data_IF_725012749584
#
_entry.id   IF_725012749584
#
_cell.length_a   1.000
_cell.length_b   1.000
_cell.length_c   1.000
_cell.angle_alpha   90.00
_cell.angle_beta   90.00
_cell.angle_gamma   90.00
#
_symmetry.space_group_name_H-M   'P 1'
#
loop_
_entity.id
_entity.type
_entity.pdbx_description
1 polymer ?
#
# COMPACT_ATOMS: atom_id res chain seq x y z
N UNK A 1 5.49 14.89 3.19
CA UNK A 1 4.17 14.20 3.11
C UNK A 1 4.72 12.96 3.72
N UNK A 2 4.01 12.79 5.04
CA UNK A 2 4.06 11.64 6.30
C UNK A 2 3.62 10.30 5.17
N UNK A 3 4.63 9.56 5.45
CA UNK A 3 3.94 8.30 4.19
C UNK A 3 2.89 7.29 5.41
N UNK A 4 1.97 6.60 5.05
CA UNK A 4 1.03 6.68 5.58
C UNK A 4 1.24 4.93 6.27
N UNK A 5 2.52 5.00 6.76
CA UNK A 5 2.92 3.92 8.19
C UNK A 5 3.50 4.42 9.26
N UNK A 6 3.89 5.73 8.97
CA UNK A 6 4.49 6.33 10.14
C UNK A 6 3.52 6.24 11.60
N UNK A 7 2.48 6.33 11.57
CA UNK A 7 1.83 7.05 12.64
C UNK A 7 0.87 6.08 12.77
N UNK A 8 0.58 4.70 13.20
CA UNK A 8 -0.64 4.24 13.95
C UNK A 8 -0.61 4.51 15.27
N UNK A 9 -2.04 4.49 15.92
CA UNK A 9 -2.45 4.67 17.16
C UNK A 9 -1.85 3.73 17.91
N UNK A 10 -1.25 4.20 19.29
CA UNK A 10 -1.96 2.78 19.71
C UNK A 10 -1.62 3.38 21.28
N UNK A 11 -2.20 2.16 22.39
CA UNK A 11 -2.60 2.58 23.60
C UNK A 11 -1.59 1.48 24.78
N UNK A 12 -1.44 2.21 25.33
CA UNK A 12 -0.50 0.94 26.48
C UNK A 12 -1.90 0.20 27.69
N UNK A 13 -1.80 -0.82 27.61
CA UNK A 13 -2.29 -1.83 28.35
C UNK A 13 -2.08 -1.84 30.27
N UNK A 14 -3.90 -1.34 30.80
CA UNK A 14 -3.76 -1.20 31.95
C UNK A 14 -3.31 -2.67 32.80
N UNK A 15 -4.01 -3.76 32.67
CA UNK A 15 -3.34 -5.21 33.00
C UNK A 15 -2.52 -6.20 32.59
N UNK A 16 -1.38 -5.30 33.43
CA UNK A 16 -0.74 -6.09 33.25
C UNK A 16 0.44 -7.05 34.43
N UNK A 17 0.71 -8.33 33.78
CA UNK A 17 1.95 -9.14 34.66
C UNK A 17 3.21 -9.05 34.65
N UNK A 18 4.44 -9.23 35.48
CA UNK A 18 5.19 -9.04 35.69
C UNK A 18 6.19 -10.50 36.18
N UNK A 19 6.33 -11.09 34.68
CA UNK A 19 7.32 -12.13 34.36
C UNK A 19 8.77 -12.06 34.35
N UNK A 20 9.51 -12.21 35.32
CA UNK A 20 10.83 -12.09 35.96
C UNK A 20 11.30 -10.81 35.38
N UNK A 21 10.47 -9.73 35.63
CA UNK A 21 10.74 -8.47 35.54
C UNK A 21 10.72 -7.38 34.55
N UNK A 22 9.89 -8.08 33.32
CA UNK A 22 9.11 -7.83 32.42
C UNK A 22 7.19 -7.79 32.65
N UNK A 23 7.19 -6.73 31.85
CA UNK A 23 5.83 -6.79 31.99
C UNK A 23 5.12 -6.92 30.71
N UNK A 24 4.15 -7.53 30.44
CA UNK A 24 2.86 -8.68 30.05
C UNK A 24 1.55 -8.28 29.67
N UNK A 25 0.62 -8.61 28.85
CA UNK A 25 -0.80 -8.35 29.34
C UNK A 25 -1.46 -9.08 30.08
N UNK A 26 -1.40 -9.33 31.58
CA UNK A 26 -2.26 -10.54 32.35
C UNK A 26 -2.68 -11.40 32.04
N UNK A 27 -3.60 -11.20 30.94
CA UNK A 27 -4.13 -12.87 29.91
C UNK A 27 -3.17 -13.06 29.26
N UNK A 28 -2.32 -12.84 28.93
CA UNK A 28 -1.16 -13.04 28.15
C UNK A 28 -1.08 -14.93 28.34
N UNK A 29 -1.03 -15.91 27.97
CA UNK A 29 -0.47 -17.17 27.97
C UNK A 29 0.84 -17.23 26.85
N UNK A 30 1.52 -17.59 27.40
CA UNK A 30 3.51 -17.13 27.48
C UNK A 30 3.64 -18.78 26.27
N UNK A 31 2.60 -19.34 25.92
CA UNK A 31 2.98 -20.90 25.17
C UNK A 31 2.45 -20.26 23.37
N UNK A 32 1.46 -19.16 23.58
CA UNK A 32 1.46 -18.60 22.22
C UNK A 32 2.32 -17.38 21.79
N UNK A 33 2.90 -16.86 22.49
CA UNK A 33 3.77 -15.84 22.25
C UNK A 33 5.20 -15.66 21.44
N UNK A 34 5.24 -14.90 20.06
CA UNK A 34 6.22 -14.96 19.14
C UNK A 34 7.06 -13.60 19.44
N UNK A 35 8.21 -13.28 19.45
CA UNK A 35 8.85 -11.85 19.71
C UNK A 35 9.33 -11.33 18.10
N UNK A 36 8.82 -10.61 17.67
CA UNK A 36 9.49 -10.44 16.28
C UNK A 36 10.15 -8.82 16.38
N UNK A 37 10.96 -8.16 15.72
CA UNK A 37 11.12 -7.06 15.54
C UNK A 37 12.37 -7.09 15.04
N UNK A 38 13.17 -5.45 13.99
CA UNK A 38 14.62 -5.38 13.24
C UNK A 38 15.65 -6.10 14.33
N UNK A 39 16.60 -5.73 13.86
CA UNK A 39 17.79 -6.67 14.91
C UNK A 39 18.30 -6.17 15.37
N UNK A 40 19.08 -6.31 16.25
CA UNK A 40 19.53 -5.10 17.46
C UNK A 40 18.35 -4.96 18.61
N UNK A 41 16.77 -5.07 18.23
CA UNK A 41 16.36 -4.05 19.61
C UNK A 41 16.09 -5.30 20.81
N UNK A 42 16.62 -6.30 20.85
CA UNK A 42 16.72 -6.39 22.18
C UNK A 42 15.68 -8.27 22.28
N UNK A 43 15.22 -8.79 21.10
CA UNK A 43 14.44 -9.91 21.59
C UNK A 43 15.10 -10.99 21.65
N UNK A 44 16.16 -11.78 22.34
CA UNK A 44 17.20 -12.17 22.65
C UNK A 44 16.98 -11.92 24.19
N UNK A 45 17.14 -10.81 24.30
CA UNK A 45 17.13 -10.09 25.83
C UNK A 45 15.80 -10.58 26.63
N UNK A 46 14.81 -10.50 25.87
CA UNK A 46 13.75 -10.43 26.22
C UNK A 46 13.35 -12.11 26.57
N UNK A 47 13.46 -12.71 25.98
CA UNK A 47 13.43 -14.58 25.24
C UNK A 47 14.11 -15.23 26.71
N UNK A 48 15.39 -14.69 26.62
CA UNK A 48 16.20 -15.39 27.56
C UNK A 48 15.30 -15.09 29.49
N UNK A 49 15.32 -14.06 29.25
CA UNK A 49 14.45 -13.14 30.68
C UNK A 49 13.02 -14.24 30.96
N UNK A 50 12.47 -14.48 30.34
CA UNK A 50 11.12 -15.44 30.05
C UNK A 50 11.47 -16.90 29.74
N UNK A 51 12.47 -17.11 29.59
CA UNK A 51 12.78 -18.85 29.11
C UNK A 51 12.44 -19.46 28.72
N UNK A 52 12.48 -18.35 27.39
CA UNK A 52 12.23 -19.12 25.95
C UNK A 52 13.13 -20.05 24.90
N UNK A 53 12.70 -20.52 23.63
CA UNK A 53 14.03 -21.36 23.52
C UNK A 53 15.27 -20.30 22.77
N UNK A 54 15.87 -21.16 22.72
CA UNK A 54 17.21 -19.82 22.54
C UNK A 54 17.80 -19.99 21.03
N UNK A 55 16.96 -20.58 20.11
CA UNK A 55 17.39 -21.24 18.60
C UNK A 55 16.58 -19.94 18.03
N UNK A 56 17.24 -18.51 17.40
CA UNK A 56 16.65 -17.74 16.30
C UNK A 56 15.74 -18.92 15.10
N UNK A 57 14.92 -18.73 14.85
CA UNK A 57 13.64 -19.23 13.76
C UNK A 57 13.28 -18.25 12.36
N UNK A 58 13.71 -18.49 11.33
CA UNK A 58 13.47 -18.00 10.10
C UNK A 58 11.73 -18.80 10.01
N UNK A 59 11.10 -17.55 9.48
CA UNK A 59 9.89 -18.08 8.82
C UNK A 59 9.71 -17.04 8.00
N UNK A 60 9.54 -17.36 6.46
CA UNK A 60 9.13 -17.07 5.36
C UNK A 60 7.55 -16.97 5.17
N UNK A 61 6.83 -15.80 5.52
CA UNK A 61 4.93 -15.61 6.01
C UNK A 61 4.72 -15.38 4.37
N UNK A 62 5.73 -15.47 3.17
CA UNK A 62 4.77 -15.86 2.33
C UNK A 62 4.50 -17.18 1.97
N UNK A 63 4.45 -18.40 2.43
CA UNK A 63 4.60 -19.52 2.65
C UNK A 63 2.75 -19.96 2.41
N UNK A 64 2.43 -20.46 1.82
CA UNK A 64 0.77 -20.89 1.42
C UNK A 64 0.38 -21.72 2.95
N UNK A 65 1.02 -22.23 4.04
CA UNK A 65 0.43 -22.19 5.39
C UNK A 65 1.49 -22.29 6.74
N UNK A 66 2.36 -21.15 5.88
CA UNK A 66 3.50 -20.37 7.21
C UNK A 66 3.09 -21.13 8.79
N UNK A 67 1.65 -20.57 8.89
CA UNK A 67 0.94 -20.90 10.55
C UNK A 67 1.60 -22.47 10.92
N UNK A 68 1.74 -23.25 10.47
CA UNK A 68 1.75 -24.84 10.23
C UNK A 68 3.11 -24.87 10.27
N UNK A 69 4.21 -23.90 10.07
CA UNK A 69 5.86 -24.21 10.17
C UNK A 69 6.11 -24.84 11.37
N UNK A 70 7.40 -25.91 11.23
CA UNK A 70 7.48 -26.61 12.27
C UNK A 70 8.38 -25.30 13.17
N UNK A 71 9.24 -24.21 13.14
CA UNK A 71 9.70 -22.99 13.84
C UNK A 71 8.30 -22.91 14.93
N UNK A 72 6.84 -23.03 14.37
CA UNK A 72 5.91 -21.96 15.61
C UNK A 72 5.76 -23.71 16.74
N UNK A 73 6.04 -24.50 16.50
CA UNK A 73 5.29 -25.46 17.84
C UNK A 73 6.55 -25.46 19.25
N UNK A 74 7.46 -24.60 18.87
CA UNK A 74 8.17 -24.22 20.28
C UNK A 74 8.10 -22.62 20.66
N UNK A 75 7.20 -21.91 21.72
CA UNK A 75 6.79 -20.68 21.96
C UNK A 75 6.94 -20.98 23.32
N UNK A 76 7.38 -19.72 23.96
CA UNK A 76 7.60 -18.53 23.80
C UNK A 76 8.92 -18.54 22.40
N UNK A 77 9.11 -17.93 21.64
CA UNK A 77 10.48 -17.74 20.92
C UNK A 77 10.26 -16.43 20.22
N UNK A 78 11.90 -16.32 19.91
CA UNK A 78 12.64 -15.36 18.64
C UNK A 78 12.15 -15.81 16.70
N UNK A 79 11.53 -15.00 16.46
CA UNK A 79 10.85 -15.10 15.36
C UNK A 79 11.35 -14.15 14.03
N UNK A 80 12.55 -14.24 13.26
CA UNK A 80 13.01 -13.60 12.18
C UNK A 80 11.96 -13.74 10.96
N UNK A 81 11.66 -12.77 10.64
CA UNK A 81 10.36 -13.13 9.40
C UNK A 81 11.12 -12.36 8.13
N UNK A 82 10.46 -13.19 6.88
CA UNK A 82 11.21 -12.92 6.24
C UNK A 82 9.75 -12.60 4.80
N UNK A 83 10.05 -11.31 4.37
CA UNK A 83 9.20 -10.59 3.71
C UNK A 83 9.21 -10.68 2.47
N UNK A 84 7.85 -10.79 1.92
CA UNK A 84 7.81 -10.51 0.45
C UNK A 84 7.91 -9.21 -0.10
N UNK A 85 8.64 -8.97 -0.48
CA UNK A 85 9.18 -7.46 -1.50
C UNK A 85 8.65 -7.66 -2.50
N UNK A 86 8.12 -6.52 -3.26
CA UNK A 86 7.66 -5.96 -4.41
C UNK A 86 8.90 -6.09 -5.67
N UNK A 87 9.03 -7.15 -6.52
CA UNK A 87 10.29 -7.45 -7.45
C UNK A 87 10.85 -8.17 -6.81
N UNK A 88 10.75 -9.13 -5.82
CA UNK A 88 11.68 -10.11 -5.66
C UNK A 88 10.68 -11.50 -5.39
N UNK A 89 11.66 -12.62 -6.01
CA UNK A 89 10.87 -13.97 -6.33
C UNK A 89 10.51 -14.49 -4.88
N UNK A 90 11.72 -14.61 -3.99
CA UNK A 90 11.20 -14.85 -2.91
C UNK A 90 11.27 -13.62 -1.68
N UNK A 91 11.11 -14.31 -0.28
CA UNK A 91 10.58 -13.58 0.52
C UNK A 91 12.14 -13.85 1.51
N UNK A 92 12.74 -12.35 1.57
CA UNK A 92 14.02 -12.28 2.31
C UNK A 92 13.78 -11.30 3.53
N UNK A 93 14.75 -11.80 4.34
CA UNK A 93 14.70 -10.44 5.37
C UNK A 93 15.30 -9.16 5.28
N UNK A 94 14.40 -8.32 6.16
CA UNK A 94 14.53 -6.98 5.98
C UNK A 94 16.08 -6.77 5.43
N UNK A 95 16.85 -6.62 6.48
CA UNK A 95 18.12 -6.30 6.18
C UNK A 95 18.87 -6.49 4.64
N UNK A 96 18.83 -7.97 4.28
CA UNK A 96 19.16 -8.44 3.07
C UNK A 96 18.78 -7.89 1.96
N UNK A 97 17.46 -7.72 2.03
CA UNK A 97 16.87 -6.84 0.93
C UNK A 97 17.29 -5.07 0.42
N UNK A 98 18.17 -4.70 1.65
CA UNK A 98 18.96 -3.75 1.12
C UNK A 98 20.16 -3.64 0.78
N UNK A 99 20.75 -4.68 1.03
CA UNK A 99 21.83 -4.84 0.21
C UNK A 99 21.86 -5.06 -1.14
N UNK A 100 20.73 -5.72 -1.61
CA UNK A 100 20.57 -6.09 -3.19
C UNK A 100 19.80 -5.22 -3.99
N UNK A 101 19.02 -3.64 -3.38
CA UNK A 101 18.47 -2.61 -3.94
C UNK A 101 18.44 -1.34 -3.43
N UNK A 102 17.63 -0.61 -3.89
CA UNK A 102 18.15 0.95 -3.86
C UNK A 102 16.54 1.19 -2.53
N UNK A 103 17.15 1.68 -1.25
CA UNK A 103 16.29 1.46 -0.04
C UNK A 103 14.90 1.91 -0.16
N UNK A 104 15.10 3.29 -0.76
CA UNK A 104 14.23 4.27 -1.43
C UNK A 104 13.00 3.83 -2.00
N UNK A 105 13.10 2.71 -2.38
CA UNK A 105 11.91 2.12 -2.93
C UNK A 105 11.60 0.25 -2.62
N UNK A 106 11.72 0.30 -1.25
CA UNK A 106 11.25 -0.93 -0.82
C UNK A 106 10.30 -0.69 -0.36
N UNK A 107 8.98 -1.97 -0.78
CA UNK A 107 7.55 -2.06 -0.19
C UNK A 107 7.42 -3.79 0.43
N UNK A 108 6.08 -3.92 1.11
CA UNK A 108 6.41 -5.28 1.12
C UNK A 108 4.64 -5.74 0.35
N UNK A 109 5.17 -6.93 -0.26
CA UNK A 109 3.94 -7.38 -0.85
C UNK A 109 2.97 -8.65 0.05
N UNK A 110 2.02 -7.49 0.17
CA UNK A 110 0.84 -7.98 1.19
C UNK A 110 0.27 -8.95 0.43
N UNK A 111 -0.25 -8.63 -1.07
CA UNK A 111 -0.70 -10.01 -1.33
C UNK A 111 -0.40 -11.25 -1.42
N UNK A 112 0.86 -11.38 -1.01
CA UNK A 112 1.54 -12.66 -0.95
C UNK A 112 1.72 -13.14 0.38
N UNK A 113 1.39 -12.51 1.52
CA UNK A 113 1.36 -13.24 2.28
C UNK A 113 0.19 -13.50 3.05
N UNK A 114 -0.16 -14.77 2.81
CA UNK A 114 -1.43 -15.79 3.48
C UNK A 114 -1.53 -15.73 4.73
N UNK A 115 -2.71 -15.41 5.12
CA UNK A 115 -3.46 -14.95 6.36
C UNK A 115 -3.82 -16.72 6.97
N UNK A 116 -3.54 -16.93 8.13
CA UNK A 116 -4.62 -18.10 9.07
C UNK A 116 -5.74 -18.24 8.60
N UNK A 117 -6.46 -18.85 8.08
CA UNK A 117 -8.17 -18.99 7.63
C UNK A 117 -8.87 -18.79 9.14
N UNK A 118 -9.73 -17.52 9.12
CA UNK A 118 -10.94 -17.28 10.42
C UNK A 118 -11.39 -18.81 10.88
N UNK A 119 -12.49 -18.99 11.98
CA UNK A 119 -12.29 -20.23 12.79
C UNK A 119 -13.72 -20.38 11.99
N UNK A 120 -13.94 -21.08 11.33
CA UNK A 120 -15.28 -21.85 10.50
C UNK A 120 -16.38 -23.14 11.20
N UNK A 121 -16.09 -23.26 12.22
CA UNK A 121 -16.69 -24.32 12.47
C UNK A 121 -16.06 -24.60 14.12
N UNK A 122 -17.26 -24.51 15.36
CA UNK A 122 -16.51 -24.81 16.58
C UNK A 122 -15.59 -25.90 16.89
N UNK A 123 -15.37 -26.80 16.47
CA UNK A 123 -13.90 -27.78 16.38
C UNK A 123 -13.17 -27.73 15.65
N UNK A 124 -13.18 -26.56 14.59
CA UNK A 124 -11.91 -26.27 14.05
C UNK A 124 -10.98 -25.36 14.61
N UNK A 125 -9.44 -25.73 14.89
CA UNK A 125 -8.58 -25.06 15.28
C UNK A 125 -8.52 -23.22 14.87
N UNK A 126 -8.96 -22.05 15.95
CA UNK A 126 -8.29 -20.92 15.33
C UNK A 126 -6.84 -20.55 15.52
N UNK A 127 -6.12 -20.73 14.11
CA UNK A 127 -4.98 -20.54 14.23
C UNK A 127 -4.67 -18.75 14.48
N UNK A 128 -5.89 -18.15 14.42
CA UNK A 128 -5.14 -16.31 14.61
C UNK A 128 -5.41 -16.15 16.18
N UNK A 129 -5.79 -16.54 16.82
CA UNK A 129 -5.99 -16.69 18.30
C UNK A 129 -4.69 -17.87 19.19
N UNK A 130 -4.04 -18.43 17.69
CA UNK A 130 -2.98 -19.50 18.45
C UNK A 130 -1.66 -18.95 18.68
N UNK A 131 -2.01 -17.66 17.72
CA UNK A 131 -0.52 -16.83 18.08
C UNK A 131 -0.34 -15.43 18.64
N UNK A 132 0.39 -15.03 19.28
CA UNK A 132 0.43 -13.69 20.00
C UNK A 132 1.55 -12.75 19.59
N UNK A 133 1.57 -11.96 18.76
CA UNK A 133 3.04 -11.23 18.08
C UNK A 133 3.31 -10.19 18.95
N UNK A 134 4.42 -10.07 19.29
CA UNK A 134 4.83 -8.84 19.77
C UNK A 134 5.93 -8.59 19.09
N UNK A 135 5.78 -7.03 18.85
CA UNK A 135 6.60 -6.44 17.73
C UNK A 135 7.70 -5.85 18.16
N UNK A 136 8.97 -5.68 18.82
CA UNK A 136 9.63 -4.89 19.63
C UNK A 136 10.01 -3.61 18.34
N UNK A 137 9.61 -2.76 18.31
CA UNK A 137 9.34 -1.44 17.98
C UNK A 137 9.92 -0.10 18.89
N UNK A 138 11.59 -0.11 19.13
CA UNK A 138 12.06 1.07 19.70
C UNK A 138 12.55 2.09 18.35
N UNK A 139 11.99 3.07 19.15
CA UNK A 139 12.77 4.49 18.05
C UNK A 139 14.10 4.54 17.49
N UNK A 140 14.10 4.83 16.44
CA UNK A 140 14.95 4.53 15.73
C UNK A 140 16.21 4.86 15.80
N UNK A 141 16.69 6.26 16.87
CA UNK A 141 17.86 6.42 17.14
C UNK A 141 18.59 5.55 18.51
N UNK A 142 17.76 5.57 19.11
CA UNK A 142 17.96 4.29 20.05
C UNK A 142 18.02 2.85 19.73
N UNK A 143 17.61 2.27 18.58
CA UNK A 143 18.08 0.92 17.86
C UNK A 143 19.40 1.14 17.29
N UNK A 144 19.82 2.52 16.51
CA UNK A 144 21.02 3.01 15.87
C UNK A 144 21.93 2.71 16.56
N UNK A 145 21.71 3.70 18.35
CA UNK A 145 22.92 3.27 19.36
C UNK A 145 23.27 1.84 19.57
N UNK A 146 22.45 1.33 19.88
CA UNK A 146 22.73 -0.38 20.32
C UNK A 146 22.92 -1.11 19.37
N UNK A 147 22.66 -0.74 18.18
CA UNK A 147 23.25 -1.37 17.10
C UNK A 147 25.03 -1.15 16.92
N UNK A 148 25.26 0.30 16.98
CA UNK A 148 26.26 0.52 16.73
C UNK A 148 27.29 0.26 17.63
N UNK A 149 26.61 0.13 18.85
CA UNK A 149 27.84 -0.22 20.31
C UNK A 149 27.95 -1.38 20.25
N UNK A 150 27.07 -2.99 19.48
CA UNK A 150 27.23 -4.06 19.46
C UNK A 150 28.02 -4.66 18.11
N UNK A 151 28.44 -3.33 16.95
CA UNK A 151 29.09 -3.79 16.02
C UNK A 151 30.76 -3.29 16.39
N UNK A 152 30.99 -2.61 17.38
CA UNK A 152 32.13 -2.34 17.92
C UNK A 152 32.64 -3.44 18.81
N UNK A 153 31.81 -4.33 18.95
CA UNK A 153 32.35 -6.16 19.83
C UNK A 153 32.64 -6.84 18.28
N UNK A 154 32.41 -6.33 17.67
CA UNK A 154 32.84 -7.21 16.25
C UNK A 154 32.25 -9.04 15.91
N UNK A 155 30.88 -9.16 16.50
CA UNK A 155 30.31 -10.18 16.79
C UNK A 155 29.18 -10.39 15.67
N UNK A 156 28.74 -9.49 14.74
CA UNK A 156 27.77 -9.24 13.70
C UNK A 156 27.80 -8.50 12.47
N UNK A 157 28.41 -8.99 11.04
CA UNK A 157 28.56 -8.71 9.68
C UNK A 157 27.49 -7.72 8.85
N UNK A 158 26.20 -7.99 9.85
CA UNK A 158 25.01 -7.22 9.40
C UNK A 158 25.00 -5.68 9.43
N UNK A 159 25.85 -5.56 10.24
CA UNK A 159 26.04 -3.81 10.70
C UNK A 159 27.20 -2.78 10.29
N UNK A 160 27.60 -3.14 9.22
CA UNK A 160 28.99 -2.84 8.30
C UNK A 160 28.64 -1.20 7.85
N UNK A 161 27.70 -1.05 7.55
CA UNK A 161 27.54 -0.22 6.76
C UNK A 161 25.73 0.50 7.50
N UNK A 162 25.95 0.54 8.72
CA UNK A 162 24.44 1.22 9.28
C UNK A 162 24.55 2.42 9.19
N UNK A 163 23.33 2.75 8.67
CA UNK A 163 22.87 4.15 8.96
C UNK A 163 21.53 4.93 9.66
N UNK A 164 21.27 6.02 10.17
CA UNK A 164 20.42 6.09 11.26
C UNK A 164 18.97 6.13 9.76
N UNK A 165 19.61 6.21 8.60
CA UNK A 165 18.02 6.20 7.70
C UNK A 165 17.67 4.75 7.32
N UNK A 166 18.12 4.01 7.26
CA UNK A 166 18.08 2.38 7.25
C UNK A 166 17.47 1.70 8.29
N UNK A 167 18.16 2.24 9.61
CA UNK A 167 16.70 1.88 10.94
C UNK A 167 15.51 2.51 10.69
N UNK A 168 15.22 3.55 10.31
CA UNK A 168 14.45 4.24 10.11
C UNK A 168 13.75 3.67 9.48
N UNK A 169 13.92 2.76 7.99
CA UNK A 169 13.34 2.17 6.83
C UNK A 169 12.71 0.40 7.89
N UNK A 170 13.65 0.20 8.37
CA UNK A 170 13.37 -1.34 8.87
C UNK A 170 12.81 -1.28 9.80
N UNK A 171 12.20 -0.16 10.75
CA UNK A 171 11.04 0.24 11.34
C UNK A 171 9.43 0.24 10.65
N UNK A 172 10.09 1.15 9.65
CA UNK A 172 8.87 1.51 8.98
C UNK A 172 8.11 0.54 8.07
N UNK A 173 8.91 -0.97 7.80
CA UNK A 173 8.39 -2.38 7.68
C UNK A 173 7.88 -2.97 8.49
N UNK A 174 8.56 -3.52 9.96
CA UNK A 174 8.25 -3.79 10.56
C UNK A 174 6.52 -2.94 11.30
N UNK A 175 6.43 -1.93 11.15
CA UNK A 175 5.65 -1.18 11.85
C UNK A 175 3.95 -1.66 10.71
N UNK A 176 4.44 -1.38 9.74
CA UNK A 176 3.67 -1.68 8.37
C UNK A 176 2.84 -3.51 8.69
N UNK A 177 4.26 -3.92 8.54
CA UNK A 177 3.43 -5.64 9.45
C UNK A 177 2.84 -5.91 10.37
N UNK A 178 2.94 -4.87 11.55
CA UNK A 178 2.08 -5.06 12.72
C UNK A 178 0.97 -4.95 12.14
N UNK A 179 0.48 -3.40 11.79
CA UNK A 179 -0.31 -2.74 11.85
C UNK A 179 -1.29 -3.99 10.92
N UNK A 180 -0.90 -4.20 9.55
CA UNK A 180 -1.53 -5.62 8.66
C UNK A 180 -1.67 -6.98 9.39
N UNK A 181 -1.34 -7.09 10.49
CA UNK A 181 -1.34 -8.55 11.26
C UNK A 181 -2.64 -7.96 11.98
N UNK A 182 -3.16 -6.80 12.48
CA UNK A 182 -3.76 -6.21 13.90
C UNK A 182 -4.75 -6.24 12.69
N UNK A 183 -5.12 -5.56 11.45
CA UNK A 183 -6.16 -5.47 10.73
C UNK A 183 -6.67 -6.44 10.51
N UNK A 184 -6.01 -7.71 9.73
CA UNK A 184 -6.24 -8.70 9.64
C UNK A 184 -6.73 -9.74 10.62
N UNK A 185 -6.74 -9.23 12.37
CA UNK A 185 -7.63 -10.16 13.24
C UNK A 185 -7.01 -10.98 14.10
N UNK A 186 -5.35 -10.60 13.63
CA UNK A 186 -4.07 -11.16 14.44
C UNK A 186 -3.86 -10.42 16.06
N UNK A 187 -3.73 -11.28 16.99
CA UNK A 187 -3.75 -10.39 18.33
C UNK A 187 -1.97 -9.89 18.15
N UNK A 188 -1.83 -8.89 18.07
CA UNK A 188 -0.53 -7.69 18.02
C UNK A 188 -0.25 -7.09 19.16
N UNK A 189 0.86 -6.89 19.97
CA UNK A 189 1.15 -6.16 20.83
C UNK A 189 2.18 -4.97 20.30
N UNK A 190 2.65 -4.00 20.65
CA UNK A 190 3.78 -3.43 20.20
C UNK A 190 4.38 -3.03 21.47
N UNK A 191 6.11 -3.16 21.41
CA UNK A 191 6.98 -2.09 22.29
C UNK A 191 7.69 -1.25 21.83
N UNK A 192 7.51 -0.12 22.57
CA UNK A 192 8.75 0.94 22.41
C UNK A 192 10.22 1.20 23.20
N UNK A 193 9.58 -0.03 24.16
CA UNK A 193 10.90 0.06 25.49
C UNK A 193 11.35 -1.21 26.41
N UNK A 194 12.14 -2.33 26.14
CA UNK A 194 12.54 -3.55 26.48
C UNK A 194 11.62 -3.55 28.18
N UNK A 195 11.92 -2.70 28.95
CA UNK A 195 11.37 -2.62 30.33
C UNK A 195 9.86 -1.50 30.32
N UNK A 196 9.32 -1.02 28.90
CA UNK A 196 8.05 -0.29 28.93
C UNK A 196 6.69 -1.76 28.99
N UNK A 197 5.69 -0.92 29.06
CA UNK A 197 4.71 -1.22 29.03
C UNK A 197 4.01 -1.90 27.69
N UNK A 198 3.44 -3.02 27.42
CA UNK A 198 2.43 -3.42 26.07
C UNK A 198 1.76 -2.53 25.70
N UNK A 199 1.89 -2.22 24.34
CA UNK A 199 0.44 -1.28 23.83
C UNK A 199 -0.24 -2.15 22.88
N UNK A 200 -1.44 -1.55 22.62
CA UNK A 200 -2.33 -2.41 21.86
C UNK A 200 -2.23 -1.50 20.50
N UNK A 201 -2.92 -1.40 19.31
CA UNK A 201 -2.56 -0.88 17.98
C UNK A 201 -4.32 -0.26 18.04
N UNK A 202 -5.03 0.75 17.64
CA UNK A 202 -6.15 1.05 18.04
C UNK A 202 -7.01 1.31 16.96
N UNK A 203 -6.24 0.93 15.65
CA UNK A 203 -6.69 0.69 13.97
C UNK A 203 -7.98 -0.04 14.07
N UNK A 204 -9.16 0.29 13.30
CA UNK A 204 -9.66 -0.59 13.64
C UNK A 204 -10.04 -2.15 12.51
N UNK A 205 -10.27 -3.19 13.64
CA UNK A 205 -10.11 -4.59 12.68
C UNK A 205 -11.12 -4.87 11.70
N UNK A 206 -10.23 -4.83 10.45
CA UNK A 206 -11.61 -5.13 9.24
C UNK A 206 -12.35 -5.82 9.11
N UNK A 207 -12.21 -7.06 9.85
CA UNK A 207 -13.33 -8.14 10.16
C UNK A 207 -14.37 -7.90 10.86
N UNK A 208 -14.28 -6.35 11.91
CA UNK A 208 -15.12 -5.78 12.79
C UNK A 208 -16.70 -5.13 12.31
N UNK A 209 -15.91 -4.02 11.21
CA UNK A 209 -16.60 -3.45 10.68
C UNK A 209 -17.73 -3.95 9.98
N UNK A 210 -17.72 -5.29 9.44
CA UNK A 210 -18.52 -6.25 8.89
C UNK A 210 -20.01 -6.62 9.26
N UNK A 211 -19.75 -6.69 10.82
CA UNK A 211 -20.64 -7.91 11.51
C UNK A 211 -22.27 -6.82 12.06
N UNK A 212 -21.79 -5.40 11.18
CA UNK A 212 -23.18 -4.65 11.79
C UNK A 212 -23.87 -4.33 11.01
N UNK A 213 -24.00 -4.48 9.27
CA UNK A 213 -24.77 -4.06 8.49
C UNK A 213 -24.69 -5.48 7.12
N UNK A 214 -26.15 -5.21 6.24
CA UNK A 214 -26.40 -6.14 4.92
C UNK A 214 -25.45 -5.13 3.94
N UNK A 215 -24.78 -4.17 4.24
CA UNK A 215 -24.38 -3.20 3.12
C UNK A 215 -22.76 -3.24 3.39
N UNK A 216 -22.32 -3.18 4.55
CA UNK A 216 -21.06 -4.08 4.52
C UNK A 216 -20.00 -5.15 3.84
N UNK A 217 -21.60 -6.39 3.83
CA UNK A 217 -20.66 -7.52 3.71
C UNK A 217 -20.74 -7.45 1.75
N UNK A 218 -21.79 -6.52 0.78
CA UNK A 218 -21.37 -6.35 -0.31
C UNK A 218 -20.21 -5.52 -0.70
N UNK A 219 -19.99 -4.21 0.62
CA UNK A 219 -18.90 -3.30 0.37
C UNK A 219 -17.42 -4.41 0.64
N UNK A 220 -17.72 -5.09 1.52
CA UNK A 220 -16.61 -6.68 1.19
C UNK A 220 -16.01 -7.03 0.37
N UNK A 221 -17.49 -7.52 -0.46
CA UNK A 221 -16.66 -8.23 -1.48
C UNK A 221 -16.75 -7.89 -2.61
N UNK A 222 -16.63 -6.24 -2.13
CA UNK A 222 -15.95 -5.21 -3.48
C UNK A 222 -14.61 -5.10 -3.41
N UNK A 223 -14.57 -5.06 -2.04
CA UNK A 223 -12.55 -5.31 -1.46
C UNK A 223 -12.16 -6.19 -1.88
N UNK A 224 -12.84 -7.77 -1.32
CA UNK A 224 -12.18 -9.02 -2.17
C UNK A 224 -11.85 -8.76 -3.62
N UNK A 225 -13.13 -8.40 -4.58
CA UNK A 225 -12.59 -8.13 -5.81
C UNK A 225 -11.66 -7.11 -6.25
N UNK A 226 -11.44 -5.82 -6.18
CA UNK A 226 -10.47 -5.02 -6.01
C UNK A 226 -9.36 -5.67 -5.32
N UNK A 227 -9.37 -6.57 -4.38
CA UNK A 227 -7.82 -7.10 -4.22
C UNK A 227 -7.16 -8.46 -5.16
N UNK A 228 -8.64 -8.97 -5.11
CA UNK A 228 -8.18 -10.07 -6.56
C UNK A 228 -7.66 -10.13 -7.55
N UNK A 229 -8.31 -8.55 -8.04
CA UNK A 229 -8.00 -8.08 -9.29
C UNK A 229 -6.35 -7.40 -9.23
N UNK A 230 -5.74 -6.70 -7.52
CA UNK A 230 -4.42 -6.16 -7.33
C UNK A 230 -2.98 -7.58 -7.13
N UNK A 231 -4.08 -8.78 -6.89
CA UNK A 231 -3.26 -9.80 -6.80
C UNK A 231 -3.02 -10.68 -8.33
N UNK A 232 -3.68 -10.17 -8.99
CA UNK A 232 -3.38 -10.47 -10.39
C UNK A 232 -2.38 -9.87 -11.21
N UNK A 233 -2.60 -8.09 -11.12
CA UNK A 233 -1.90 -7.35 -11.77
C UNK A 233 -0.46 -7.42 -11.14
N UNK A 234 -0.09 -7.20 -9.62
CA UNK A 234 1.39 -8.06 -8.99
C UNK A 234 1.32 -8.98 -9.29
N UNK A 235 1.00 -9.92 -9.85
CA UNK A 235 2.16 -11.18 -10.41
C UNK A 235 2.50 -11.46 -11.61
N UNK A 236 1.81 -10.13 -12.45
CA UNK A 236 2.80 -9.80 -13.60
C UNK A 236 3.38 -9.38 -13.82
N UNK A 237 3.65 -7.51 -12.89
CA UNK A 237 4.38 -6.76 -12.79
C UNK A 237 4.50 -6.40 -11.73
N UNK A 238 6.09 -5.79 -11.20
CA UNK A 238 6.48 -5.14 -9.82
C UNK A 238 5.77 -3.47 -9.70
N UNK A 239 5.02 -3.49 -8.36
CA UNK A 239 3.51 -2.47 -8.52
C UNK A 239 4.56 -0.65 -8.51
N UNK A 240 6.46 -1.22 -8.54
CA UNK A 240 6.95 0.38 -8.68
C UNK A 240 7.39 0.64 -10.16
N UNK A 241 7.18 -0.17 -11.17
CA UNK A 241 7.46 0.19 -12.75
C UNK A 241 6.52 1.59 -12.94
N UNK A 242 5.58 1.84 -12.69
CA UNK A 242 4.24 2.12 -13.74
C UNK A 242 4.59 3.55 -14.09
N UNK A 243 5.09 4.60 -12.89
CA UNK A 243 5.13 6.08 -13.28
C UNK A 243 6.63 6.24 -13.78
N UNK A 244 7.88 5.51 -13.11
CA UNK A 244 9.42 5.66 -13.67
C UNK A 244 9.34 4.93 -15.26
N UNK A 245 8.32 3.80 -15.71
CA UNK A 245 8.19 3.18 -16.91
C UNK A 245 7.68 3.72 -17.72
N UNK A 246 6.56 4.52 -17.59
CA UNK A 246 5.80 5.56 -18.23
C UNK A 246 7.07 6.62 -19.10
N UNK A 247 7.59 7.26 -17.74
CA UNK A 247 8.21 8.42 -18.00
C UNK A 247 9.74 7.24 -18.90
N UNK A 248 10.25 6.36 -18.87
CA UNK A 248 11.01 5.66 -19.67
C UNK A 248 10.55 5.59 -21.02
N UNK A 249 9.38 5.26 -21.09
CA UNK A 249 8.56 5.05 -22.48
C UNK A 249 8.74 6.84 -23.36
N UNK A 250 8.23 7.73 -21.94
CA UNK A 250 8.29 8.92 -22.63
C UNK A 250 9.69 9.49 -22.98
N UNK A 251 10.92 8.99 -22.81
CA UNK A 251 11.91 8.78 -22.94
C UNK A 251 12.49 8.76 -23.94
N UNK A 252 12.34 7.27 -24.32
CA UNK A 252 12.49 6.16 -25.21
C UNK A 252 11.84 6.23 -26.79
N UNK A 253 10.89 6.85 -26.78
CA UNK A 253 9.72 6.38 -27.98
C UNK A 253 9.93 7.67 -28.60
N UNK A 254 10.64 8.82 -28.69
CA UNK A 254 10.87 9.97 -29.26
C UNK A 254 11.82 10.06 -30.70
N UNK A 255 13.09 9.27 -29.52
CA UNK A 255 13.86 8.35 -30.14
C UNK A 255 14.11 7.35 -31.47
N UNK A 256 12.77 6.28 -30.57
CA UNK A 256 12.81 5.44 -31.73
C UNK A 256 11.58 5.81 -32.62
N UNK A 257 10.68 6.68 -32.72
CA UNK A 257 10.05 7.14 -33.90
C UNK A 257 10.67 8.24 -34.41
N UNK A 258 11.58 8.84 -33.88
CA UNK A 258 12.34 10.25 -34.50
C UNK A 258 11.00 11.52 -34.56
N UNK A 259 10.41 11.78 -32.91
CA UNK A 259 9.28 12.42 -33.01
C UNK A 259 10.09 13.56 -31.63
N UNK A 260 9.52 14.72 -32.01
CA UNK A 260 9.78 15.74 -30.69
C UNK A 260 9.39 15.35 -29.48
N UNK A 261 8.04 15.26 -29.25
CA UNK A 261 7.23 15.02 -28.14
C UNK A 261 6.34 13.62 -27.94
N UNK A 262 6.43 12.96 -26.54
CA UNK A 262 5.61 11.79 -26.57
C UNK A 262 5.26 12.22 -25.38
N UNK A 263 3.79 12.23 -25.33
CA UNK A 263 2.81 12.12 -24.31
C UNK A 263 1.87 11.12 -24.11
N UNK A 264 1.85 10.77 -22.64
CA UNK A 264 0.75 9.46 -22.25
C UNK A 264 -0.26 9.95 -21.32
N UNK A 265 -2.02 9.53 -21.56
CA UNK A 265 -2.78 10.69 -21.09
C UNK A 265 -3.56 8.84 -20.80
N UNK A 266 -4.08 9.69 -19.33
CA UNK A 266 -5.07 8.57 -18.67
C UNK A 266 -6.84 9.31 -18.84
N UNK A 267 -7.85 8.23 -18.85
CA UNK A 267 -9.32 8.58 -18.90
C UNK A 267 -9.64 8.37 -17.10
N UNK A 268 -10.31 9.46 -16.91
CA UNK A 268 -10.89 9.51 -15.71
C UNK A 268 -12.18 8.54 -15.72
N UNK A 269 -12.85 7.87 -15.85
CA UNK A 269 -14.09 7.14 -15.89
C UNK A 269 -15.21 8.01 -15.33
N UNK A 270 -14.83 8.16 -13.87
CA UNK A 270 -15.36 9.37 -12.88
C UNK A 270 -16.06 10.80 -13.51
N UNK A 271 -14.80 10.99 -13.06
CA UNK A 271 -14.95 12.75 -14.52
C UNK A 271 -15.26 13.24 -15.45
N UNK A 272 -15.00 11.93 -16.20
CA UNK A 272 -15.11 12.56 -18.11
C UNK A 272 -14.00 13.14 -18.55
N UNK A 273 -13.12 13.79 -17.48
CA UNK A 273 -11.80 14.29 -18.14
C UNK A 273 -10.51 13.22 -18.47
N UNK A 274 -9.97 14.23 -18.87
CA UNK A 274 -8.10 13.52 -19.58
C UNK A 274 -7.07 13.84 -19.17
N UNK A 275 -6.56 13.53 -18.29
CA UNK A 275 -5.30 14.07 -17.63
C UNK A 275 -3.54 13.58 -18.31
N UNK A 276 -3.04 14.51 -18.34
CA UNK A 276 -1.22 14.21 -18.61
C UNK A 276 -1.09 13.13 -17.43
N UNK A 277 -0.50 12.00 -17.67
CA UNK A 277 0.13 11.67 -16.65
C UNK A 277 1.60 10.80 -16.66
N UNK A 278 2.10 11.53 -17.51
CA UNK A 278 3.71 11.91 -18.64
C UNK A 278 3.90 12.18 -19.86
N UNK A 279 5.05 13.27 -19.79
CA UNK A 279 5.46 13.73 -21.14
C UNK A 279 6.66 14.42 -21.33
N UNK A 280 6.79 14.38 -22.40
CA UNK A 280 8.35 15.03 -22.64
C UNK A 280 8.89 16.41 -22.07
N UNK A 281 9.38 16.66 -21.00
CA UNK A 281 9.76 17.90 -20.60
C UNK A 281 8.69 18.51 -19.56
N UNK A 282 7.39 17.45 -19.35
CA UNK A 282 5.83 18.39 -18.55
C UNK A 282 5.46 17.11 -17.28
N UNK A 283 5.45 18.20 -16.58
CA UNK A 283 4.98 17.39 -15.40
C UNK A 283 3.40 16.43 -15.46
N UNK A 284 3.45 15.57 -14.46
CA UNK A 284 1.80 15.23 -14.16
C UNK A 284 0.68 15.87 -13.61
N UNK A 285 -0.20 15.62 -14.39
CA UNK A 285 -1.32 16.66 -14.59
C UNK A 285 -1.43 18.44 -15.25
N UNK A 286 -0.09 18.49 -15.84
CA UNK A 286 0.21 19.90 -16.38
C UNK A 286 -0.83 20.34 -17.22
N UNK A 287 -1.27 19.03 -17.96
CA UNK A 287 -2.12 19.16 -19.07
C UNK A 287 -3.50 18.42 -18.45
N UNK A 288 -4.54 19.05 -18.35
CA UNK A 288 -6.17 18.78 -18.09
C UNK A 288 -7.15 18.91 -19.46
N UNK A 289 -8.09 18.08 -20.28
CA UNK A 289 -8.68 18.30 -20.98
C UNK A 289 -10.02 17.58 -21.39
N UNK A 290 -11.12 18.09 -21.55
CA UNK A 290 -12.15 17.74 -21.49
C UNK A 290 -12.22 16.31 -22.78
N UNK A 291 -12.75 15.29 -22.79
CA UNK A 291 -13.20 14.23 -23.26
C UNK A 291 -13.75 14.59 -25.19
N UNK A 292 -14.49 15.60 -25.66
CA UNK A 292 -15.05 15.93 -26.56
C UNK A 292 -14.38 16.72 -27.39
N UNK A 293 -13.55 17.41 -27.29
CA UNK A 293 -12.79 18.54 -27.80
C UNK A 293 -11.22 18.25 -28.29
N UNK A 294 -10.90 17.36 -27.39
CA UNK A 294 -9.44 16.93 -28.02
C UNK A 294 -9.01 15.67 -28.94
N UNK A 295 -8.43 15.42 -29.50
CA UNK A 295 -7.74 14.32 -30.59
C UNK A 295 -7.54 12.94 -29.52
N UNK A 296 -7.19 13.12 -28.43
CA UNK A 296 -7.07 12.42 -26.99
C UNK A 296 -8.35 11.88 -27.21
N UNK A 297 -9.27 12.90 -26.57
CA UNK A 297 -10.87 12.51 -26.00
C UNK A 297 -11.52 11.70 -27.26
N UNK A 298 -11.30 11.95 -28.67
CA UNK A 298 -11.69 11.20 -29.20
C UNK A 298 -11.36 9.86 -29.55
N UNK A 299 -9.60 9.56 -29.62
CA UNK A 299 -9.06 8.14 -29.51
C UNK A 299 -9.74 7.31 -28.90
N UNK A 300 -9.89 7.67 -27.74
CA UNK A 300 -10.54 7.43 -26.11
C UNK A 300 -11.89 7.02 -26.70
N UNK A 301 -12.36 7.78 -27.20
CA UNK A 301 -14.19 7.47 -27.65
C UNK A 301 -14.66 6.12 -28.32
N UNK A 302 -13.23 5.93 -29.57
CA UNK A 302 -13.74 5.67 -31.09
C UNK A 302 -12.72 4.16 -30.39
N UNK A 303 -11.92 4.21 -29.62
CA UNK A 303 -11.30 3.29 -29.37
C UNK A 303 -9.89 2.52 -30.54
N UNK A 304 -10.12 3.63 -31.78
CA UNK A 304 -9.25 3.54 -32.59
C UNK A 304 -8.11 4.41 -33.26
N UNK A 305 -7.32 4.39 -33.61
CA UNK A 305 -6.12 5.26 -33.69
C UNK A 305 -6.61 6.67 -34.68
N UNK A 306 -5.72 8.19 -34.15
CA UNK A 306 -6.02 9.19 -35.62
C UNK A 306 -4.44 9.79 -35.74
N UNK A 307 -4.60 10.03 -36.82
CA UNK A 307 -3.63 10.98 -37.44
C UNK A 307 -4.44 12.25 -38.10
N UNK A 308 -3.17 13.19 -37.58
CA UNK A 308 -3.65 14.92 -37.90
C UNK A 308 -2.41 15.28 -38.20
N UNK A 309 -2.63 16.04 -39.52
CA UNK A 309 -1.36 17.06 -40.13
C UNK A 309 -1.94 18.08 -40.26
N UNK A 310 -0.71 19.43 -40.54
CA UNK A 310 -1.32 20.36 -40.66
C UNK A 310 -2.20 21.37 -39.58
N UNK A 311 -1.65 20.73 -38.32
CA UNK A 311 -2.16 21.39 -37.27
C UNK A 311 -1.57 22.42 -36.61
N UNK A 312 -0.52 23.60 -37.58
CA UNK A 312 -0.24 24.64 -37.16
C UNK A 312 -1.15 25.48 -38.34
N UNK A 313 -2.22 25.18 -39.17
CA UNK A 313 -3.59 25.81 -40.29
C UNK A 313 -4.56 25.30 -39.67
N UNK A 314 -4.40 24.48 -38.25
CA UNK A 314 -6.12 24.30 -37.80
C UNK A 314 -5.92 25.43 -36.57
N UNK A 315 -7.40 25.73 -36.71
CA UNK A 315 -8.11 26.24 -34.61
C UNK A 315 -8.11 24.53 -34.13
N UNK A 316 -7.99 24.74 -32.76
CA UNK A 316 -8.74 23.83 -32.09
C UNK A 316 -7.94 23.67 -30.88
N UNK A 317 -8.33 23.35 -29.51
CA UNK A 317 -7.75 23.28 -28.27
C UNK A 317 -6.43 23.06 -28.32
N UNK A 318 -5.73 22.57 -29.10
CA UNK A 318 -4.16 22.09 -28.95
C UNK A 318 -3.40 23.95 -29.12
N UNK A 319 -4.34 24.60 -29.97
CA UNK A 319 -3.48 25.92 -30.32
C UNK A 319 -3.36 26.26 -28.47
N UNK A 320 -4.42 26.52 -27.39
CA UNK A 320 -3.87 27.17 -26.05
C UNK A 320 -2.91 26.23 -25.12
N UNK A 321 -2.70 25.29 -25.02
CA UNK A 321 -1.59 23.95 -25.04
C UNK A 321 -0.59 24.32 -25.63
N UNK A 322 -0.38 24.72 -27.16
CA UNK A 322 0.69 25.32 -27.61
C UNK A 322 1.16 26.90 -27.09
N UNK A 323 0.34 27.16 -26.80
CA UNK A 323 0.72 29.12 -26.37
C UNK A 323 1.05 28.57 -24.66
N UNK A 324 0.47 27.63 -23.48
CA UNK A 324 0.70 27.92 -22.95
C UNK A 324 2.57 26.89 -22.65
N UNK A 325 2.91 25.62 -23.29
CA UNK A 325 3.88 25.71 -23.27
C UNK A 325 4.80 25.74 -23.74
N UNK A 326 4.44 26.68 -24.97
CA UNK A 326 5.68 27.61 -25.37
C UNK A 326 6.31 26.54 -27.07
N UNK A 327 5.10 25.56 -27.11
CA UNK A 327 5.55 24.43 -28.20
C UNK A 327 4.39 24.68 -29.37
N UNK A 328 4.97 24.21 -31.11
CA UNK A 328 3.93 24.84 -32.24
C UNK A 328 3.76 23.05 -32.51
N UNK A 329 2.54 22.42 -32.84
CA UNK A 329 1.97 21.31 -33.02
C UNK A 329 2.29 20.84 -34.67
N UNK A 330 2.68 20.41 -35.44
CA UNK A 330 2.47 20.23 -36.99
C UNK A 330 1.92 19.69 -37.93
N UNK A 331 2.24 18.51 -36.64
CA UNK A 331 0.96 16.55 -36.89
C UNK A 331 1.18 15.87 -35.30
N UNK A 332 0.55 15.05 -35.72
CA UNK A 332 0.31 14.56 -34.36
C UNK A 332 -0.29 12.80 -34.50
N UNK A 333 0.38 11.59 -33.91
CA UNK A 333 -0.11 10.58 -33.95
C UNK A 333 -0.94 10.30 -32.91
N UNK A 334 -2.25 10.03 -32.72
CA UNK A 334 -2.68 9.05 -31.69
C UNK A 334 -3.00 7.55 -31.50
N UNK A 335 -2.33 7.28 -30.43
CA UNK A 335 -2.92 5.85 -30.36
C UNK A 335 -3.92 5.58 -28.99
N UNK A 336 -4.98 4.09 -29.32
CA UNK A 336 -5.71 4.37 -27.92
C UNK A 336 -4.73 3.03 -26.89
N UNK A 337 -4.78 3.70 -25.46
CA UNK A 337 -4.49 1.89 -24.81
C UNK A 337 -5.63 1.65 -24.20
N UNK A 338 -5.78 0.14 -24.49
CA UNK A 338 -7.24 -0.45 -24.02
C UNK A 338 -6.88 -1.13 -22.86
N UNK A 339 -8.08 -1.13 -21.82
CA UNK A 339 -7.99 -1.84 -20.74
C UNK A 339 -8.18 -3.28 -20.44
N UNK A 340 -7.57 -4.33 -19.89
CA UNK A 340 -7.22 -5.74 -20.13
C UNK A 340 -8.81 -6.28 -19.65
N UNK A 341 -9.38 -5.77 -18.67
CA UNK A 341 -10.28 -5.99 -17.89
C UNK A 341 -11.79 -6.19 -18.95
N UNK A 342 -12.24 -4.78 -19.27
CA UNK A 342 -13.21 -4.18 -19.69
C UNK A 342 -13.67 -4.13 -21.24
N UNK A 343 -12.47 -4.38 -21.74
CA UNK A 343 -12.41 -3.74 -23.42
C UNK A 343 -12.33 -2.38 -23.89
N UNK A 344 -12.66 -1.57 -22.66
CA UNK A 344 -12.85 -0.19 -23.11
C UNK A 344 -10.93 0.59 -22.81
N UNK A 345 -10.98 1.83 -23.34
CA UNK A 345 -10.54 2.51 -23.75
C UNK A 345 -9.88 3.20 -22.36
N UNK A 346 -8.71 2.95 -21.62
CA UNK A 346 -8.12 3.35 -20.73
C UNK A 346 -7.31 4.59 -20.57
N UNK A 347 -6.79 5.03 -21.19
CA UNK A 347 -5.86 5.98 -22.16
C UNK A 347 -5.95 5.79 -23.00
N UNK A 348 -4.44 7.19 -23.62
CA UNK A 348 -4.19 7.38 -24.83
C UNK A 348 -2.33 7.72 -24.86
N UNK A 349 -1.88 7.35 -26.20
CA UNK A 349 -0.32 7.83 -26.13
C UNK A 349 -0.35 9.03 -27.35
N UNK A 350 -0.35 10.05 -26.61
CA UNK A 350 0.30 11.03 -28.08
C UNK A 350 1.34 11.36 -28.22
N UNK A 351 2.27 10.90 -29.77
CA UNK A 351 2.94 11.65 -30.60
C UNK A 351 3.03 13.10 -31.52
N UNK A 352 3.99 13.65 -31.11
CA UNK A 352 3.97 14.86 -31.55
C UNK A 352 5.58 15.48 -32.53
N UNK A 353 4.69 16.14 -33.73
CA UNK A 353 6.21 16.82 -34.58
C UNK A 353 6.99 15.44 -34.94
N UNK A 354 6.87 14.94 -36.55
CA UNK A 354 7.65 13.96 -37.03
C UNK A 354 8.87 14.34 -37.24
N UNK A 355 10.27 14.23 -36.95
CA UNK A 355 11.40 15.12 -37.26
C UNK A 355 12.02 14.66 -39.01
N UNK A 356 12.31 15.95 -39.35
CA UNK A 356 12.30 15.95 -40.67
C UNK A 356 11.30 16.16 -41.75
N UNK A 357 10.32 16.60 -40.86
CA UNK A 357 9.34 17.04 -41.79
C UNK A 357 8.57 16.02 -42.49
N UNK A 358 8.72 15.07 -42.10
CA UNK A 358 8.02 13.91 -42.21
C UNK A 358 6.60 13.73 -41.92
N UNK A 359 5.48 12.92 -42.93
CA UNK A 359 4.52 12.57 -42.26
C UNK A 359 4.37 11.36 -41.96
N UNK A 360 3.58 10.81 -40.69
CA UNK A 360 3.58 9.02 -39.88
C UNK A 360 3.36 8.11 -41.33
N UNK A 361 4.13 7.02 -40.54
CA UNK A 361 4.28 5.88 -41.66
C UNK A 361 3.13 5.01 -40.66
N UNK A 362 2.51 3.83 -41.19
CA UNK A 362 2.05 2.54 -40.94
C UNK A 362 2.88 2.01 -40.27
N UNK A 363 4.32 2.15 -40.16
CA UNK A 363 5.21 1.53 -39.37
C UNK A 363 5.25 2.33 -38.19
N UNK A 364 5.18 3.37 -38.27
CA UNK A 364 5.13 4.29 -36.94
C UNK A 364 4.02 3.70 -35.72
N UNK A 365 2.51 3.58 -36.62
CA UNK A 365 1.59 3.64 -36.09
C UNK A 365 1.74 1.92 -35.37
N UNK A 366 1.81 1.06 -36.16
CA UNK A 366 1.94 -0.26 -36.09
C UNK A 366 3.20 -0.29 -34.39
N UNK A 367 4.58 0.46 -34.70
CA UNK A 367 4.87 0.68 -33.32
C UNK A 367 4.68 1.14 -32.23
N UNK A 368 3.67 2.15 -32.30
CA UNK A 368 3.37 2.95 -31.34
C UNK A 368 2.00 1.83 -30.29
N UNK A 369 1.34 0.79 -31.19
CA UNK A 369 0.15 0.44 -31.06
C UNK A 369 1.04 -0.66 -29.81
N UNK A 370 2.21 -0.97 -30.10
CA UNK A 370 2.74 -2.30 -29.75
C UNK A 370 3.26 -1.72 -28.31
N UNK A 371 3.52 -0.67 -27.84
CA UNK A 371 4.15 -0.30 -27.03
C UNK A 371 3.01 0.34 -25.75
N UNK A 372 1.68 0.64 -27.02
CA UNK A 372 0.30 0.91 -26.09
C UNK A 372 -0.05 -0.61 -25.30
N UNK A 373 -0.02 -1.70 -26.30
CA UNK A 373 -0.05 -2.93 -25.54
C UNK A 373 0.37 -3.23 -24.63
N UNK A 374 1.91 -2.93 -24.43
CA UNK A 374 2.57 -3.23 -23.41
C UNK A 374 2.60 -2.35 -21.87
N UNK A 375 1.68 -1.38 -22.39
CA UNK A 375 1.26 -0.25 -21.34
C UNK A 375 -0.21 -0.09 -20.53
N UNK A 376 -1.02 -1.45 -21.29
CA UNK A 376 -2.11 -1.46 -21.07
C UNK A 376 -2.02 -2.21 -19.34
N UNK A 377 -1.28 -2.79 -18.96
CA UNK A 377 -1.25 -3.29 -17.57
C UNK A 377 -0.77 -1.78 -16.63
N UNK A 378 0.29 -1.47 -16.86
CA UNK A 378 0.72 -0.25 -15.88
C UNK A 378 -0.30 0.57 -15.88
N UNK A 379 -1.05 1.26 -16.68
CA UNK A 379 -2.42 1.83 -16.64
C UNK A 379 -3.56 1.12 -15.62
N UNK A 380 -3.64 0.57 -15.73
CA UNK A 380 -4.38 -0.68 -14.93
C UNK A 380 -4.38 -0.88 -13.55
N UNK A 381 -3.38 -1.25 -12.71
CA UNK A 381 -2.80 -0.55 -11.27
C UNK A 381 -2.81 0.71 -11.07
N UNK A 382 -2.24 1.78 -12.13
CA UNK A 382 -3.09 2.92 -11.59
C UNK A 382 -4.05 3.43 -11.42
N UNK A 383 -5.43 2.97 -12.22
CA UNK A 383 -6.52 3.23 -11.85
C UNK A 383 -7.19 2.02 -10.55
N UNK A 384 -6.64 0.91 -10.69
CA UNK A 384 -6.81 -0.13 -9.12
C UNK A 384 -6.35 1.10 -7.78
N UNK A 385 -5.23 1.37 -7.84
CA UNK A 385 -5.05 2.53 -6.51
C UNK A 385 -5.54 3.83 -6.62
N UNK A 386 -5.89 4.47 -7.83
CA UNK A 386 -7.42 5.35 -7.17
C UNK A 386 -8.37 4.93 -6.82
N UNK A 387 -8.97 3.72 -7.01
CA UNK A 387 -10.43 2.88 -6.20
C UNK A 387 -9.72 2.42 -5.21
N UNK A 388 -8.80 1.83 -5.06
CA UNK A 388 -8.44 1.31 -3.65
C UNK A 388 -8.30 2.57 -2.98
N UNK A 389 -7.97 3.92 -3.12
CA UNK A 389 -7.83 4.93 -2.26
C UNK A 389 -9.53 5.71 -2.03
N UNK A 390 -10.22 5.75 -3.04
CA UNK A 390 -11.57 6.14 -2.82
C UNK A 390 -11.46 5.01 -2.04
N UNK A 391 -12.00 3.89 -1.82
CA UNK A 391 -12.59 3.48 -0.57
C UNK A 391 -11.54 3.15 0.49
N UNK A 392 -10.76 2.88 0.80
CA UNK A 392 -10.15 3.46 1.59
C UNK A 392 -10.63 4.70 2.83
N UNK A 393 -10.78 5.78 1.48
CA UNK A 393 -11.84 7.65 2.31
C UNK A 393 -13.41 7.07 2.53
N UNK A 394 -13.72 5.89 1.87
CA UNK A 394 -15.32 5.58 1.75
C UNK A 394 -15.19 4.77 3.30
N UNK A 395 -14.40 3.84 4.09
CA UNK A 395 -14.30 2.84 4.91
C UNK A 395 -13.91 4.25 5.78
N UNK A 396 -13.27 5.13 5.90
CA UNK A 396 -12.92 6.06 7.11
C UNK A 396 -13.78 6.74 7.48
N UNK A 397 -14.59 6.94 6.34
CA UNK A 397 -15.77 8.08 6.59
C UNK A 397 -17.33 7.15 6.94
N UNK A 398 -17.07 6.02 6.94
CA UNK A 398 -17.90 5.14 7.42
C UNK A 398 -17.79 4.68 9.01
N UNK A 399 -16.33 4.85 9.59
CA UNK A 399 -15.80 4.45 10.72
C UNK A 399 -16.06 5.69 11.57
N UNK A 400 -16.03 6.95 10.71
CA UNK A 400 -16.15 8.39 11.58
C UNK A 400 -17.36 8.14 11.80
N UNK A 401 -18.55 8.20 10.61
CA UNK A 401 -19.92 7.82 11.19
C UNK A 401 -20.47 7.08 12.48
N UNK A 402 -20.39 6.11 12.33
CA UNK A 402 -20.45 4.81 13.43
C UNK A 402 -20.18 5.43 14.62
N UNK A 403 -19.10 6.34 15.27
CA UNK A 403 -18.62 7.15 16.04
C UNK A 403 -19.44 7.98 16.84
N UNK A 404 -19.71 9.08 15.48
CA UNK A 404 -20.61 10.31 15.75
C UNK A 404 -22.33 9.51 16.06
N UNK A 405 -22.60 8.37 15.15
CA UNK A 405 -23.69 8.18 15.48
C UNK A 405 -23.89 7.57 17.44
N UNK A 406 -22.95 7.00 17.72
CA UNK A 406 -22.80 6.46 19.15
C UNK A 406 -23.06 7.76 19.45
N UNK A 407 -22.39 8.84 19.74
CA UNK A 407 -22.09 10.34 20.39
C UNK A 407 -23.86 10.90 20.19
N UNK A 408 -24.27 10.36 19.36
CA UNK A 408 -25.65 11.31 19.17
C UNK A 408 -26.44 10.18 19.89
N UNK A 409 -26.00 9.42 20.07
CA UNK A 409 -27.36 8.38 20.72
C UNK A 409 -26.92 8.24 22.46
N UNK A 410 -25.86 8.90 22.87
CA UNK A 410 -25.72 9.50 24.25
C UNK A 410 -25.94 10.34 24.40
N UNK A 411 -26.12 11.18 23.22
CA UNK A 411 -26.63 12.54 24.13
C UNK A 411 -28.28 12.76 24.02
N UNK A 412 -28.80 12.28 23.05
CA UNK A 412 -29.88 11.66 23.03
C UNK A 412 -30.69 11.06 24.61
N UNK A 413 -30.25 9.92 25.00
CA UNK A 413 -30.04 9.57 26.10
C UNK A 413 -29.98 10.32 27.66
N UNK A 414 -28.82 11.11 26.79
CA UNK A 414 -28.76 12.54 28.33
C UNK A 414 -30.00 13.05 28.25
N UNK A 415 -30.55 13.41 27.63
CA UNK A 415 -31.46 14.62 27.59
C UNK A 415 -33.15 13.15 28.10
N UNK A 416 -33.26 12.32 27.02
CA UNK A 416 -34.05 11.45 27.77
C UNK A 416 -34.07 11.33 29.37
N UNK A 417 -32.98 11.26 30.25
CA UNK A 417 -32.51 10.73 31.39
C UNK A 417 -32.88 12.07 32.25
N UNK A 418 -32.58 13.23 31.98
CA UNK A 418 -32.78 14.72 32.22
C UNK A 418 -34.48 15.21 32.08
N UNK A 419 -35.12 14.45 31.38
CA UNK A 419 -36.36 14.61 31.21
C UNK A 419 -37.27 13.76 32.28
N UNK A 420 -36.66 12.51 32.48
CA UNK A 420 -37.49 11.48 33.45
C UNK A 420 -36.95 12.48 34.60
N UNK A 421 -35.77 13.06 35.16
CA UNK A 421 -35.35 13.32 36.25
C UNK A 421 -36.59 14.47 36.55
N UNK A 422 -36.92 15.33 35.85
CA UNK A 422 -37.64 16.41 35.98
C UNK A 422 -38.96 16.12 36.01
N UNK A 423 -39.24 15.71 35.89
CA UNK A 423 -40.75 14.77 35.28
C UNK A 423 -41.36 14.14 36.62
N UNK A 424 -39.83 13.62 37.46
CA UNK A 424 -39.93 12.83 38.91
C UNK A 424 -39.98 13.76 40.30
N UNK A 425 -39.13 14.75 39.79
CA UNK A 425 -38.75 15.93 40.93
C UNK A 425 -40.61 17.03 40.98
N UNK A 426 -40.97 16.87 39.96
CA UNK A 426 -41.99 17.92 39.68
C UNK A 426 -43.28 17.13 40.18
N UNK A 427 -43.10 15.65 40.04
CA UNK A 427 -44.65 15.02 40.69
C UNK A 427 -44.38 14.32 42.27
N UNK A 428 -43.42 14.77 42.93
CA UNK A 428 -42.79 14.54 44.18
C UNK A 428 -43.30 15.91 45.16
N UNK A 429 -43.29 16.90 44.52
CA UNK A 429 -43.75 18.31 44.78
C UNK A 429 -45.32 18.86 44.61
#
# INVERSE_FOLDING_TARGET
MERLGDAFKSEEIREVDTIKGIQFPAYLETKKLIITGPPGCGKTTILNAIGGWPEEGYLDISSKDWWKSPVLHQRPRELHLGLPFVGFEKAVPVYDAYTLDDSSYLEIDFFRIPLPPPKTHPLSTNFRERFVFEFILLPAEKTYELRKTRSKSGTHHVDDDLTLDKVREELFFFKRLALFFHQNGMTVYIRDALNGKPKRICEPVLGQLVQSDEQGEALYHHLDQIRLRERLLNRSWSIRGNKKLLDLFVEVIPNALNVERCSIFINDPKTGKVWLQSGTGLDEKQIEMDMQDSLVGQVIATGDYNVKEDMDLLDGPHKEIDAQTGFVTRNELCVPIKSLSDQKTAGAILVLNKRGGESFKEADRVLLEKVASHLQSAIESIFLRQELMDFSELLTNRVRFSEWAKYLMWVILGVALAEAVLITYLLEK
#
